data_IF_336151314808
#
_entry.id   IF_336151314808
#
_cell.length_a   1.000
_cell.length_b   1.000
_cell.length_c   1.000
_cell.angle_alpha   90.00
_cell.angle_beta   90.00
_cell.angle_gamma   90.00
#
_symmetry.space_group_name_H-M   'P 1'
#
loop_
_entity.id
_entity.type
_entity.pdbx_description
1 polymer ?
#
# COMPACT_ATOMS: atom_id res chain seq x y z
N UNK A 1 -8.41 -5.21 -13.61
CA UNK A 1 -7.17 -5.34 -13.59
C UNK A 1 -6.40 -5.73 -12.89
N UNK A 2 -5.76 -7.25 -13.65
CA UNK A 2 -4.43 -8.41 -12.61
C UNK A 2 -3.74 -7.06 -11.97
N UNK A 3 -3.73 -7.81 -10.54
CA UNK A 3 -2.54 -6.69 -10.15
C UNK A 3 -1.45 -7.76 -10.00
N UNK A 4 0.03 -7.44 -10.23
CA UNK A 4 1.32 -8.54 -10.99
C UNK A 4 2.30 -8.23 -10.11
N UNK A 5 3.16 -9.41 -9.68
CA UNK A 5 4.38 -9.92 -8.94
C UNK A 5 5.31 -10.47 -9.59
N UNK A 6 5.11 -10.59 -11.07
CA UNK A 6 5.78 -11.37 -12.38
C UNK A 6 7.09 -10.19 -12.70
N UNK A 7 7.62 -10.29 -13.53
CA UNK A 7 8.32 -10.29 -14.33
C UNK A 7 8.25 -10.32 -15.98
N UNK A 8 7.08 -10.62 -16.50
CA UNK A 8 6.75 -10.44 -17.09
C UNK A 8 4.84 -10.21 -17.13
N UNK A 9 4.37 -9.75 -18.32
CA UNK A 9 2.67 -9.46 -17.83
C UNK A 9 2.19 -9.89 -19.22
N UNK A 10 0.79 -10.85 -19.38
CA UNK A 10 0.09 -10.42 -20.64
C UNK A 10 -0.70 -9.48 -20.84
N UNK A 11 -0.58 -8.50 -22.35
CA UNK A 11 -1.66 -7.26 -22.23
C UNK A 11 -2.28 -8.08 -23.17
N UNK A 12 -3.82 -7.10 -23.28
CA UNK A 12 -4.54 -7.29 -23.99
C UNK A 12 -5.29 -6.35 -24.40
N UNK A 13 -5.77 -6.17 -26.23
CA UNK A 13 -7.01 -5.85 -26.85
C UNK A 13 -7.42 -6.06 -27.12
N UNK A 14 -9.11 -6.20 -27.46
CA UNK A 14 -10.35 -6.65 -27.84
C UNK A 14 -10.91 -5.68 -29.06
N UNK A 15 -11.00 -6.07 -29.87
CA UNK A 15 -11.39 -5.27 -30.55
C UNK A 15 -12.12 -6.28 -31.96
N UNK A 16 -13.50 -5.45 -32.58
CA UNK A 16 -14.47 -6.28 -33.49
C UNK A 16 -14.11 -6.88 -34.98
N UNK A 17 -12.84 -6.17 -35.10
CA UNK A 17 -12.39 -6.08 -36.62
C UNK A 17 -10.74 -6.84 -36.73
N UNK A 18 -10.11 -7.43 -37.30
CA UNK A 18 -8.87 -7.92 -37.51
C UNK A 18 -7.92 -6.96 -38.22
N UNK A 19 -6.93 -6.82 -37.14
CA UNK A 19 -5.82 -5.58 -37.24
C UNK A 19 -4.11 -5.98 -37.00
N UNK A 20 -3.39 -5.42 -37.88
CA UNK A 20 -1.48 -5.51 -37.32
C UNK A 20 -1.65 -4.90 -36.07
N UNK A 21 -1.28 -5.16 -35.12
CA UNK A 21 -1.01 -4.05 -33.85
C UNK A 21 0.06 -4.53 -33.27
N UNK A 22 1.01 -3.51 -32.94
CA UNK A 22 1.88 -3.42 -32.47
C UNK A 22 1.79 -2.74 -30.86
N UNK A 23 2.43 -3.28 -29.57
CA UNK A 23 2.46 -2.64 -28.58
C UNK A 23 3.84 -1.88 -28.39
N UNK A 24 3.62 -0.38 -28.05
CA UNK A 24 4.76 0.04 -27.32
C UNK A 24 4.43 0.45 -26.07
N UNK A 25 5.48 0.23 -24.95
CA UNK A 25 5.23 0.08 -23.52
C UNK A 25 6.28 1.33 -23.40
N UNK A 26 5.63 2.21 -22.21
CA UNK A 26 6.46 3.23 -21.40
C UNK A 26 6.72 2.50 -20.22
N UNK A 27 7.84 2.79 -19.55
CA UNK A 27 8.14 2.02 -18.15
C UNK A 27 8.08 3.19 -17.05
N UNK A 28 7.90 2.87 -15.93
CA UNK A 28 7.50 3.83 -15.02
C UNK A 28 8.69 4.97 -14.48
N UNK A 29 9.89 4.34 -15.35
CA UNK A 29 11.47 5.49 -15.41
C UNK A 29 11.51 6.19 -16.45
N UNK A 30 10.13 6.11 -17.66
CA UNK A 30 10.23 7.25 -18.76
C UNK A 30 10.96 6.58 -19.79
N UNK A 31 11.76 5.22 -19.77
CA UNK A 31 12.22 5.08 -20.52
C UNK A 31 10.93 3.97 -21.38
N UNK A 32 11.23 3.55 -22.91
CA UNK A 32 10.67 2.88 -23.69
C UNK A 32 11.13 1.50 -23.74
N UNK A 33 10.03 0.51 -24.01
CA UNK A 33 10.71 -1.00 -24.62
C UNK A 33 10.13 -1.07 -25.61
N UNK A 34 10.78 -1.69 -26.47
CA UNK A 34 10.63 -1.98 -27.73
C UNK A 34 9.33 -2.42 -28.12
N UNK A 35 8.98 -2.12 -29.22
CA UNK A 35 8.12 -2.34 -29.39
C UNK A 35 7.18 -4.13 -29.99
N UNK A 36 6.25 -4.14 -28.92
CA UNK A 36 6.27 -6.01 -29.10
C UNK A 36 4.69 -6.04 -29.90
N UNK A 37 5.61 -7.12 -30.85
CA UNK A 37 4.31 -7.83 -32.15
C UNK A 37 3.18 -8.67 -31.01
N UNK A 38 2.08 -7.97 -31.28
CA UNK A 38 0.69 -8.66 -30.55
C UNK A 38 0.35 -10.41 -31.03
N UNK A 39 0.38 -10.96 -30.70
CA UNK A 39 -0.64 -12.31 -31.78
C UNK A 39 -2.64 -12.06 -31.30
N UNK A 40 -2.79 -12.40 -32.30
CA UNK A 40 -4.22 -12.33 -32.41
C UNK A 40 -5.07 -13.68 -31.95
N UNK A 41 -6.17 -13.87 -31.31
CA UNK A 41 -6.82 -14.82 -31.10
C UNK A 41 -8.35 -14.74 -30.54
N UNK A 42 -8.79 -14.99 -31.37
CA UNK A 42 -10.72 -14.64 -31.37
C UNK A 42 -11.11 -13.32 -31.41
N UNK A 43 -10.37 -12.40 -31.93
CA UNK A 43 -10.62 -10.80 -31.83
C UNK A 43 -9.97 -10.25 -30.60
N UNK A 44 -9.10 -10.82 -29.83
CA UNK A 44 -8.40 -10.58 -29.02
C UNK A 44 -6.51 -10.42 -29.16
N UNK A 45 -5.93 -9.18 -29.49
CA UNK A 45 -4.74 -9.24 -29.01
C UNK A 45 -4.26 -9.08 -28.02
N UNK A 46 -2.88 -10.24 -27.89
CA UNK A 46 -2.41 -10.34 -25.95
C UNK A 46 -0.21 -10.29 -26.90
N UNK A 47 -0.37 -9.35 -25.99
CA UNK A 47 1.60 -9.67 -26.32
C UNK A 47 2.45 -9.63 -24.55
N UNK A 48 3.29 -10.05 -24.56
CA UNK A 48 3.88 -10.14 -23.43
C UNK A 48 5.01 -9.38 -23.46
N UNK A 49 5.02 -8.14 -21.86
CA UNK A 49 5.59 -7.75 -22.26
C UNK A 49 6.41 -7.61 -20.58
N UNK A 50 7.62 -7.38 -20.69
CA UNK A 50 8.54 -7.50 -19.32
C UNK A 50 8.38 -6.53 -18.42
N UNK A 51 8.52 -6.78 -17.19
CA UNK A 51 7.81 -5.43 -16.39
C UNK A 51 8.70 -5.66 -15.33
N UNK A 52 10.18 -5.44 -15.14
CA UNK A 52 11.40 -5.72 -14.03
C UNK A 52 11.23 -4.40 -13.03
N UNK A 53 10.77 -3.45 -13.27
CA UNK A 53 10.42 -2.14 -12.45
C UNK A 53 8.98 -2.17 -11.71
N UNK A 54 8.80 -2.14 -10.41
CA UNK A 54 7.49 -1.49 -9.78
C UNK A 54 7.25 -0.20 -10.71
N UNK A 55 5.81 -0.19 -10.65
CA UNK A 55 5.46 0.98 -10.99
C UNK A 55 4.21 0.76 -12.06
N UNK A 56 3.88 2.08 -12.52
CA UNK A 56 2.71 2.50 -13.65
C UNK A 56 3.54 2.32 -15.28
N UNK A 57 3.05 1.50 -15.62
CA UNK A 57 2.83 1.25 -17.15
C UNK A 57 2.10 2.00 -17.78
N UNK A 58 2.38 2.98 -19.27
CA UNK A 58 1.80 2.84 -19.93
C UNK A 58 1.44 2.45 -21.34
N UNK A 59 0.78 1.43 -21.68
CA UNK A 59 0.47 0.93 -22.63
C UNK A 59 -0.07 1.61 -24.45
N UNK A 60 0.76 1.59 -24.83
CA UNK A 60 0.24 2.39 -26.44
C UNK A 60 -0.01 1.05 -27.79
N UNK A 61 -1.05 0.71 -27.83
CA UNK A 61 -1.61 -0.02 -29.22
C UNK A 61 -1.75 0.59 -30.35
N UNK A 62 -0.87 0.36 -31.37
CA UNK A 62 -0.66 0.95 -32.30
C UNK A 62 -1.28 0.00 -33.47
N UNK A 63 -2.49 0.25 -34.56
CA UNK A 63 -2.58 -0.39 -35.39
C UNK A 63 -2.56 0.01 -36.82
N UNK A 64 -1.15 -0.58 -37.51
CA UNK A 64 -0.78 0.04 -38.22
C UNK A 64 -1.49 -0.03 -39.78
N UNK A 65 -2.83 -0.82 -39.71
CA UNK A 65 -3.78 -0.68 -40.92
C UNK A 65 -4.51 0.01 -41.16
N UNK A 66 -5.25 0.28 -39.72
CA UNK A 66 -6.31 1.44 -39.86
C UNK A 66 -6.02 2.54 -39.00
N UNK A 67 -4.92 3.32 -38.62
CA UNK A 67 -4.47 4.31 -37.74
C UNK A 67 -5.15 4.54 -36.69
N UNK A 68 -5.51 3.48 -35.75
CA UNK A 68 -6.37 3.67 -34.66
C UNK A 68 -5.09 3.52 -33.17
N UNK A 69 -4.97 4.04 -32.74
CA UNK A 69 -4.24 4.00 -30.93
C UNK A 69 -5.60 3.74 -29.98
N UNK A 70 -5.24 2.45 -29.34
CA UNK A 70 -5.66 2.25 -28.11
C UNK A 70 -4.69 2.23 -27.05
N UNK A 71 -5.02 3.23 -25.57
CA UNK A 71 -4.15 3.41 -24.56
C UNK A 71 -4.74 2.81 -23.68
N UNK A 72 -3.93 2.06 -22.85
CA UNK A 72 -4.32 1.30 -21.27
C UNK A 72 -2.96 1.54 -20.42
N UNK A 73 -3.10 0.73 -18.68
CA UNK A 73 -2.10 0.96 -18.18
C UNK A 73 -2.12 -0.50 -17.58
N UNK A 74 -0.93 -0.67 -16.99
CA UNK A 74 -0.75 -1.46 -16.42
C UNK A 74 0.14 -1.09 -14.63
N UNK A 75 -0.30 -1.52 -13.48
CA UNK A 75 0.26 -0.90 -11.99
C UNK A 75 0.84 -2.12 -11.44
N UNK A 76 2.08 -2.29 -11.68
CA UNK A 76 2.87 -3.67 -11.51
C UNK A 76 3.58 -3.07 -9.72
N UNK A 77 3.17 -4.11 -8.62
CA UNK A 77 3.11 -3.90 -7.56
C UNK A 77 5.41 -4.26 -7.24
N UNK A 78 5.71 -3.62 -6.37
CA UNK A 78 6.66 -3.90 -5.14
C UNK A 78 6.60 -5.32 -5.29
N UNK A 79 7.83 -6.02 -4.90
CA UNK A 79 7.65 -7.68 -4.70
C UNK A 79 7.66 -7.56 -3.05
N UNK A 80 7.92 -6.82 -2.24
CA UNK A 80 7.32 -6.49 -1.20
C UNK A 80 5.48 -6.05 -1.24
N UNK A 81 4.32 -6.01 -0.96
CA UNK A 81 3.38 -5.23 -0.84
C UNK A 81 3.01 -4.39 0.13
N UNK A 82 3.54 -5.04 1.07
CA UNK A 82 3.19 -4.61 2.73
C UNK A 82 1.83 -5.39 3.07
N UNK A 83 1.85 -6.37 2.94
CA UNK A 83 0.53 -6.79 3.32
C UNK A 83 0.59 -7.51 4.96
N UNK A 84 -0.67 -7.30 5.33
CA UNK A 84 -0.82 -7.76 6.84
C UNK A 84 -1.44 -8.98 7.04
N UNK A 85 -1.63 -9.49 6.37
CA UNK A 85 -2.18 -10.94 6.06
C UNK A 85 -2.04 -11.70 4.74
N UNK A 86 -1.90 -12.74 4.39
CA UNK A 86 -1.84 -13.63 2.98
C UNK A 86 -3.24 -13.48 2.39
N UNK A 87 -2.73 -13.02 0.76
CA UNK A 87 -4.06 -13.27 0.02
C UNK A 87 -4.78 -14.87 0.49
N UNK A 88 -4.63 -15.74 0.60
CA UNK A 88 -5.09 -17.33 1.45
C UNK A 88 -5.78 -16.65 2.62
N UNK A 89 -5.49 -16.57 3.56
CA UNK A 89 -6.05 -15.98 4.79
C UNK A 89 -7.07 -15.05 4.47
N UNK A 90 -7.14 -14.05 3.56
CA UNK A 90 -8.09 -13.04 3.02
C UNK A 90 -9.10 -14.06 2.41
N UNK A 91 -8.62 -14.95 1.51
CA UNK A 91 -10.02 -15.60 1.00
C UNK A 91 -10.50 -16.66 1.35
N UNK A 92 -9.86 -17.19 2.88
CA UNK A 92 -10.36 -17.94 3.75
C UNK A 92 -11.37 -17.09 4.40
N UNK A 93 -10.79 -15.59 5.14
CA UNK A 93 -12.30 -15.26 5.31
C UNK A 93 -13.12 -14.82 4.81
N UNK A 94 -13.28 -14.71 3.71
CA UNK A 94 -14.60 -14.76 2.50
C UNK A 94 -15.07 -15.74 2.14
N UNK A 95 -14.70 -17.14 2.89
CA UNK A 95 -15.17 -17.99 2.33
C UNK A 95 -15.53 -18.70 0.85
N UNK A 96 -14.19 -17.98 0.18
CA UNK A 96 -13.69 -18.46 -1.40
C UNK A 96 -13.07 -19.68 -1.34
N UNK A 97 -13.05 -20.83 -0.34
CA UNK A 97 -11.99 -21.98 -0.83
C UNK A 97 -12.84 -22.98 -1.59
N UNK A 98 -13.74 -22.57 -2.60
CA UNK A 98 -14.38 -23.62 -3.55
C UNK A 98 -13.58 -22.94 -5.06
N UNK A 99 -13.42 -24.23 -5.60
CA UNK A 99 -12.41 -24.09 -7.22
C UNK A 99 -12.82 -22.84 -7.99
N UNK A 100 -14.55 -22.51 -8.34
CA UNK A 100 -14.92 -21.67 -8.75
C UNK A 100 -14.86 -20.24 -8.20
N UNK A 101 -14.42 -20.10 -6.97
CA UNK A 101 -14.58 -18.37 -6.53
C UNK A 101 -12.53 -18.44 -6.27
N UNK A 102 -11.74 -19.70 -6.05
CA UNK A 102 -10.36 -19.56 -6.09
C UNK A 102 -9.53 -19.19 -7.46
N UNK A 103 -10.12 -18.63 -8.30
CA UNK A 103 -9.39 -18.14 -9.77
C UNK A 103 -8.65 -17.51 -9.24
N UNK A 104 -7.36 -17.04 -10.47
CA UNK A 104 -6.59 -15.93 -10.52
C UNK A 104 -7.06 -14.52 -10.55
N UNK A 105 -8.21 -14.55 -11.39
CA UNK A 105 -8.93 -13.06 -11.68
C UNK A 105 -9.22 -12.54 -9.82
N UNK A 106 -9.87 -14.00 -9.05
CA UNK A 106 -10.57 -13.77 -8.21
C UNK A 106 -9.05 -13.27 -6.77
N UNK A 107 -8.10 -13.67 -6.55
CA UNK A 107 -7.39 -14.09 -5.76
C UNK A 107 -6.35 -12.96 -5.95
N UNK A 108 -6.38 -12.19 -7.34
CA UNK A 108 -5.90 -10.83 -7.59
C UNK A 108 -6.68 -9.58 -7.46
N UNK A 109 -8.60 -9.83 -7.31
CA UNK A 109 -9.01 -8.88 -6.74
C UNK A 109 -8.86 -8.95 -5.34
N UNK A 110 -9.01 -9.92 -4.65
CA UNK A 110 -8.68 -9.74 -2.94
C UNK A 110 -7.55 -8.98 -2.55
N UNK A 111 -6.38 -9.48 -3.32
CA UNK A 111 -5.04 -9.31 -3.34
C UNK A 111 -4.98 -7.37 -2.87
N UNK A 112 -5.90 -7.07 -4.05
CA UNK A 112 -6.18 -5.40 -4.18
C UNK A 112 -6.83 -5.18 -3.03
N UNK A 113 -7.89 -5.49 -1.99
CA UNK A 113 -8.46 -5.50 -0.96
C UNK A 113 -7.79 -5.67 0.36
N UNK A 114 -6.75 -6.65 0.22
CA UNK A 114 -5.72 -6.83 1.55
C UNK A 114 -4.64 -5.51 1.48
N UNK A 115 -4.31 -4.99 0.55
CA UNK A 115 -3.51 -3.68 0.30
C UNK A 115 -4.18 -2.84 0.48
N UNK A 116 -5.53 -2.24 0.18
CA UNK A 116 -5.98 -1.37 0.55
C UNK A 116 -6.44 -1.11 2.13
N UNK A 117 -6.13 -2.33 2.79
CA UNK A 117 -7.03 -2.90 3.91
C UNK A 117 -5.65 -2.16 5.14
N UNK A 118 -4.53 -2.54 4.23
CA UNK A 118 -3.07 -2.07 5.70
C UNK A 118 -3.00 -0.66 5.45
N UNK A 119 -3.26 0.43 4.95
CA UNK A 119 -2.96 1.65 5.02
C UNK A 119 -4.35 2.40 6.26
N UNK A 120 -5.03 1.44 6.21
CA UNK A 120 -6.44 2.01 6.84
C UNK A 120 -6.11 1.54 8.37
N UNK A 121 -5.63 -0.20 8.68
CA UNK A 121 -5.16 -0.78 10.11
C UNK A 121 -4.21 0.04 10.46
N UNK A 122 -3.26 0.54 9.82
CA UNK A 122 -1.89 1.35 9.96
C UNK A 122 -2.26 2.99 10.73
N UNK A 123 -3.35 3.50 9.68
CA UNK A 123 -4.07 5.16 10.62
C UNK A 123 -4.63 4.39 11.83
N UNK A 124 -4.77 3.39 12.32
CA UNK A 124 -5.74 3.36 13.66
C UNK A 124 -4.19 2.74 14.56
N UNK A 125 -3.89 1.94 14.60
CA UNK A 125 -2.91 1.49 15.14
C UNK A 125 -1.42 2.25 15.33
N UNK A 126 -0.67 2.89 14.19
CA UNK A 126 0.50 3.21 13.80
C UNK A 126 1.13 2.44 12.90
N UNK A 127 2.39 2.71 12.45
CA UNK A 127 3.25 2.17 11.77
C UNK A 127 3.16 0.45 12.40
N UNK A 128 2.94 -0.87 11.48
CA UNK A 128 2.68 -2.09 11.86
C UNK A 128 3.83 -2.85 11.72
N UNK A 129 4.01 -2.68 9.82
CA UNK A 129 5.21 -3.14 9.23
C UNK A 129 6.85 -2.49 9.33
N UNK A 130 7.31 -2.70 9.31
CA UNK A 130 8.84 -2.11 9.32
C UNK A 130 9.12 -1.39 7.87
N UNK A 131 8.84 0.04 8.10
CA UNK A 131 10.07 1.14 7.28
C UNK A 131 11.06 2.12 7.86
N UNK A 132 11.66 2.21 6.79
CA UNK A 132 12.12 3.50 7.37
C UNK A 132 11.32 4.95 7.11
N UNK A 133 11.75 5.99 7.88
CA UNK A 133 11.23 6.89 7.84
C UNK A 133 11.99 8.59 7.66
N UNK A 134 12.25 9.41 6.71
CA UNK A 134 13.25 10.05 6.98
C UNK A 134 12.45 11.37 7.53
N UNK A 135 12.64 11.99 8.17
CA UNK A 135 11.78 13.30 8.76
C UNK A 135 13.04 14.60 9.25
N UNK A 136 12.69 15.12 9.03
CA UNK A 136 12.94 17.48 8.92
C UNK A 136 12.67 17.71 10.13
N UNK A 137 13.21 18.28 10.95
CA UNK A 137 12.26 19.36 12.26
C UNK A 137 12.80 20.65 12.37
N UNK A 138 12.81 21.51 12.71
CA UNK A 138 13.34 22.55 12.87
C UNK A 138 14.02 22.65 14.47
N UNK A 139 15.41 23.85 14.47
CA UNK A 139 16.45 23.29 15.57
C UNK A 139 15.74 24.51 16.18
N UNK A 140 16.93 24.89 17.41
CA UNK A 140 16.46 25.42 18.65
C UNK A 140 15.60 25.02 19.48
N UNK A 141 14.99 23.41 19.79
CA UNK A 141 14.39 22.85 20.57
C UNK A 141 15.18 21.72 21.46
N UNK A 142 15.13 21.57 22.87
CA UNK A 142 15.86 20.26 23.36
C UNK A 142 15.60 18.85 22.51
N UNK A 143 14.23 18.98 21.96
CA UNK A 143 14.14 17.70 21.91
C UNK A 143 13.06 17.55 19.91
N UNK A 144 12.88 16.60 19.50
CA UNK A 144 11.81 16.43 18.32
C UNK A 144 11.03 15.41 18.51
N UNK A 145 9.72 15.57 18.42
CA UNK A 145 8.62 15.07 18.27
C UNK A 145 8.90 14.06 17.29
N UNK A 146 8.62 12.55 17.12
CA UNK A 146 9.12 11.81 16.04
C UNK A 146 7.66 11.65 15.41
N UNK A 147 7.11 11.25 14.12
CA UNK A 147 5.76 11.26 13.60
C UNK A 147 5.21 9.44 13.88
N UNK A 148 6.04 8.86 14.51
CA UNK A 148 6.04 7.74 14.56
C UNK A 148 6.51 7.19 15.83
N UNK A 149 6.44 6.02 16.35
CA UNK A 149 7.26 5.26 17.65
C UNK A 149 8.50 4.47 16.64
N UNK A 150 10.20 5.10 16.74
CA UNK A 150 11.00 4.49 16.58
C UNK A 150 11.21 3.23 17.03
N UNK A 151 10.96 1.67 16.19
CA UNK A 151 11.98 0.75 16.69
C UNK A 151 13.48 1.37 16.82
N UNK A 152 14.00 1.71 16.07
CA UNK A 152 15.38 1.99 16.05
C UNK A 152 15.51 3.36 15.15
N UNK A 153 16.54 4.57 15.60
CA UNK A 153 17.04 5.40 15.18
C UNK A 153 18.45 5.47 14.34
N UNK A 154 18.67 5.11 13.07
CA UNK A 154 19.41 4.80 12.21
C UNK A 154 20.90 6.18 12.39
N UNK A 155 20.05 7.07 12.12
CA UNK A 155 21.13 8.25 12.19
C UNK A 155 20.49 9.79 12.78
N UNK A 156 21.07 10.83 12.86
CA UNK A 156 20.84 12.41 13.24
C UNK A 156 21.67 12.83 12.35
N UNK A 157 21.18 13.67 11.86
CA UNK A 157 22.09 14.84 11.37
C UNK A 157 21.57 16.02 11.63
N UNK A 158 22.60 17.62 11.78
CA UNK A 158 22.34 18.49 12.23
C UNK A 158 22.91 19.35 11.36
N UNK A 159 22.34 19.98 10.18
CA UNK A 159 23.12 21.00 9.11
C UNK A 159 24.11 20.32 9.07
N UNK A 160 23.39 19.10 8.09
CA UNK A 160 24.42 18.03 7.40
C UNK A 160 25.40 17.59 8.16
N UNK A 161 25.76 17.91 9.54
CA UNK A 161 26.63 17.02 10.84
C UNK A 161 26.16 15.74 11.04
N UNK A 162 26.71 14.53 11.16
CA UNK A 162 25.62 13.42 12.12
C UNK A 162 26.42 13.64 13.28
N UNK A 163 25.46 13.53 14.18
CA UNK A 163 25.49 13.76 15.84
C UNK A 163 25.53 12.15 16.21
N UNK A 164 26.02 12.20 17.42
CA UNK A 164 25.77 10.52 18.22
C UNK A 164 25.31 10.59 19.25
N UNK A 165 25.48 11.76 20.25
CA UNK A 165 25.18 11.91 21.36
C UNK A 165 23.58 12.66 21.62
N UNK A 166 22.75 11.36 21.70
CA UNK A 166 21.27 11.80 21.78
C UNK A 166 20.51 10.46 22.29
N UNK A 167 19.28 11.18 22.70
CA UNK A 167 18.46 10.17 23.31
C UNK A 167 17.29 10.07 23.07
N UNK A 168 17.35 8.84 22.84
CA UNK A 168 15.71 8.62 22.22
C UNK A 168 14.53 7.73 23.26
N UNK A 169 13.59 8.82 24.22
CA UNK A 169 12.20 7.85 24.47
C UNK A 169 11.42 7.16 23.46
N UNK A 170 11.54 5.96 23.29
CA UNK A 170 10.93 5.27 21.73
C UNK A 170 9.55 5.27 22.26
N UNK A 171 8.89 5.30 23.57
CA UNK A 171 7.46 5.20 24.33
C UNK A 171 7.00 6.46 24.15
N UNK A 172 7.73 7.40 24.31
CA UNK A 172 7.28 8.63 23.82
C UNK A 172 7.31 9.56 22.36
N UNK A 173 8.02 8.58 21.90
CA UNK A 173 8.33 9.47 20.38
C UNK A 173 9.04 10.30 20.15
N UNK A 174 9.54 10.11 21.56
CA UNK A 174 10.76 12.24 21.69
C UNK A 174 12.13 11.35 21.57
N UNK A 175 13.28 12.18 20.67
CA UNK A 175 14.40 11.91 20.55
C UNK A 175 14.67 13.57 21.10
N UNK A 176 16.04 13.79 22.13
CA UNK A 176 16.67 14.87 22.94
C UNK A 176 18.34 14.76 22.27
N UNK A 177 18.47 15.91 22.25
CA UNK A 177 20.20 16.41 21.92
C UNK A 177 20.47 15.80 23.45
N UNK A 178 21.98 14.92 23.59
CA UNK A 178 22.88 14.76 24.49
C UNK A 178 21.67 13.91 25.75
N UNK A 179 22.31 13.62 27.03
CA UNK A 179 22.10 12.85 28.24
C UNK A 179 20.91 13.80 28.77
N UNK A 180 21.50 15.21 28.78
CA UNK A 180 20.71 16.10 29.79
C UNK A 180 19.80 16.99 28.65
N UNK A 181 19.18 16.90 27.66
CA UNK A 181 18.32 17.45 26.59
C UNK A 181 18.92 18.67 25.95
N UNK A 182 20.26 19.18 25.87
CA UNK A 182 20.58 20.01 25.20
C UNK A 182 19.81 20.63 23.98
N UNK A 183 19.88 21.65 23.28
CA UNK A 183 19.70 22.61 22.89
C UNK A 183 20.24 22.27 21.45
N UNK A 184 19.49 21.71 20.25
CA UNK A 184 19.84 21.74 18.78
C UNK A 184 20.09 23.11 18.13
N UNK A 185 21.02 23.10 17.54
CA UNK A 185 21.56 24.21 16.57
C UNK A 185 20.41 24.97 15.58
N UNK A 186 19.90 26.21 16.03
CA UNK A 186 19.04 26.49 15.65
C UNK A 186 19.06 26.61 14.38
N UNK A 187 17.88 26.83 13.16
CA UNK A 187 17.33 26.69 11.65
C UNK A 187 16.40 25.99 11.39
N UNK A 188 16.07 26.21 9.96
CA UNK A 188 14.65 26.10 9.61
C UNK A 188 14.71 24.18 9.24
N UNK A 189 14.13 23.47 9.25
CA UNK A 189 14.70 21.80 8.85
C UNK A 189 15.96 21.51 9.15
N UNK A 190 16.69 21.74 9.94
CA UNK A 190 18.09 21.63 9.98
C UNK A 190 18.13 20.15 11.06
N UNK A 191 17.59 19.84 11.31
CA UNK A 191 17.60 18.34 11.88
C UNK A 191 16.89 17.58 11.35
N UNK A 192 17.67 16.46 10.59
CA UNK A 192 17.20 15.03 9.97
C UNK A 192 17.34 14.13 11.10
N UNK A 193 16.47 13.53 10.98
CA UNK A 193 16.51 11.53 11.60
C UNK A 193 16.05 10.76 10.59
N UNK A 194 16.97 9.67 10.31
CA UNK A 194 16.39 8.49 9.81
C UNK A 194 15.89 7.50 10.78
N UNK A 195 14.89 6.87 10.71
CA UNK A 195 14.87 5.94 11.64
C UNK A 195 13.95 4.82 11.27
N UNK A 196 14.25 3.56 11.81
CA UNK A 196 12.81 2.23 11.41
C UNK A 196 12.19 2.72 12.74
N UNK A 197 10.65 2.12 11.95
CA UNK A 197 9.22 2.43 12.13
C UNK A 197 9.10 0.89 12.45
N UNK A 198 7.42 0.65 13.05
CA UNK A 198 6.61 -0.57 12.68
C UNK A 198 7.44 -1.89 13.50
N UNK A 199 6.62 -3.31 13.19
CA UNK A 199 7.22 -4.47 14.06
C UNK A 199 7.59 -5.78 13.04
N UNK A 200 8.37 -6.47 13.11
CA UNK A 200 9.04 -7.44 12.44
C UNK A 200 7.87 -8.35 12.57
N UNK A 201 6.91 -8.53 13.33
CA UNK A 201 5.78 -9.33 12.81
C UNK A 201 4.60 -8.71 13.62
N UNK A 202 3.00 -8.78 12.25
CA UNK A 202 2.08 -8.37 12.55
C UNK A 202 1.53 -9.23 13.59
N UNK A 203 0.86 -8.49 14.96
CA UNK A 203 -0.07 -9.05 15.89
C UNK A 203 -1.09 -9.68 15.57
N UNK A 204 -1.73 -10.78 16.08
CA UNK A 204 -2.31 -11.89 15.62
C UNK A 204 -4.10 -11.25 15.96
N UNK A 205 -4.41 -9.97 16.61
CA UNK A 205 -5.35 -9.24 16.50
C UNK A 205 -5.16 -8.13 15.76
N UNK A 206 -4.35 -7.77 15.08
CA UNK A 206 -4.53 -7.01 14.01
C UNK A 206 -4.81 -7.92 12.60
N UNK A 207 -4.13 -9.15 12.79
CA UNK A 207 -4.05 -9.96 11.49
C UNK A 207 -6.12 -10.32 11.47
N UNK A 208 -6.49 -10.16 12.47
CA UNK A 208 -7.70 -10.28 12.50
C UNK A 208 -8.80 -9.32 12.63
N UNK A 209 -7.78 -8.03 12.86
CA UNK A 209 -8.82 -6.81 12.48
C UNK A 209 -8.63 -6.63 10.76
N UNK A 210 -7.47 -6.87 10.34
CA UNK A 210 -7.48 -7.08 8.73
C UNK A 210 -8.46 -7.99 8.31
N UNK A 211 -8.87 -8.82 8.28
CA UNK A 211 -9.72 -10.16 7.84
C UNK A 211 -11.32 -9.54 7.71
N UNK A 212 -11.52 -8.87 9.30
CA UNK A 212 -12.56 -8.24 8.97
C UNK A 212 -12.94 -7.04 8.65
N UNK A 213 -11.74 -6.11 7.89
CA UNK A 213 -11.91 -5.15 7.49
C UNK A 213 -12.20 -5.64 5.71
N UNK A 214 -11.74 -6.78 5.33
CA UNK A 214 -11.43 -7.03 4.03
C UNK A 214 -12.55 -7.68 3.71
N UNK A 215 -13.27 -8.50 4.36
CA UNK A 215 -14.77 -8.47 4.64
C UNK A 215 -16.06 -7.87 4.02
N UNK A 216 -15.92 -6.59 5.05
CA UNK A 216 -16.36 -5.16 5.12
C UNK A 216 -16.01 -4.67 3.58
N UNK A 217 -14.80 -4.39 3.15
CA UNK A 217 -14.73 -3.72 1.93
C UNK A 217 -15.62 -4.43 1.24
N UNK A 218 -15.41 -5.54 0.57
CA UNK A 218 -15.92 -6.99 -0.06
C UNK A 218 -17.40 -6.65 -0.20
N UNK A 219 -18.07 -6.75 0.82
CA UNK A 219 -19.64 -6.56 0.80
C UNK A 219 -19.64 -5.34 0.45
N UNK A 220 -19.67 -3.98 1.11
CA UNK A 220 -19.60 -2.79 0.59
C UNK A 220 -19.60 -2.28 -1.09
N UNK A 221 -18.93 -3.17 -1.46
CA UNK A 221 -18.20 -2.97 -2.97
C UNK A 221 -19.28 -4.07 -3.94
N UNK A 222 -20.17 -4.86 -2.69
CA UNK A 222 -20.99 -5.72 -3.89
C UNK A 222 -22.45 -5.29 -4.12
N UNK A 223 -22.57 -4.19 -3.47
CA UNK A 223 -24.34 -3.07 -3.15
C UNK A 223 -24.18 -2.82 -4.56
N UNK A 224 -25.16 -3.66 -5.82
CA UNK A 224 -25.86 -3.35 -6.43
C UNK A 224 -26.97 -2.39 -6.88
N UNK A 225 -26.81 -1.29 -7.39
CA UNK A 225 -27.87 -0.07 -7.72
C UNK A 225 -28.93 -1.08 -7.99
N UNK A 226 -29.88 -1.95 -7.10
CA UNK A 226 -31.27 -2.91 -7.64
C UNK A 226 -32.03 -2.46 -6.11
N UNK A 227 -32.41 -1.47 -6.22
CA UNK A 227 -33.94 -1.02 -5.22
C UNK A 227 -34.28 -1.78 -3.79
N UNK A 228 -33.61 -2.56 -3.25
CA UNK A 228 -33.42 -3.37 -2.26
C UNK A 228 -32.14 -3.34 -1.47
N UNK A 229 -32.39 -2.69 -0.51
CA UNK A 229 -30.99 -2.28 0.55
C UNK A 229 -30.45 -3.66 0.95
N UNK A 230 -29.31 -4.14 0.07
CA UNK A 230 -29.21 -5.36 1.23
C UNK A 230 -29.17 -4.75 2.42
N UNK A 231 -29.68 -6.00 3.21
CA UNK A 231 -29.87 -6.13 4.63
C UNK A 231 -28.58 -5.82 5.48
N UNK A 232 -27.86 -4.71 5.85
CA UNK A 232 -26.61 -4.57 6.36
C UNK A 232 -27.60 -4.35 7.99
N UNK A 233 -27.71 -5.85 8.72
CA UNK A 233 -28.06 -5.90 10.40
C UNK A 233 -26.98 -4.24 10.42
N UNK A 234 -27.43 -3.55 11.08
CA UNK A 234 -27.16 -2.17 12.09
C UNK A 234 -25.66 -2.29 12.72
N UNK A 235 -24.85 -2.75 11.93
CA UNK A 235 -23.16 -2.74 12.92
C UNK A 235 -23.00 -1.27 13.38
N UNK A 236 -22.52 -1.21 14.22
CA UNK A 236 -21.86 0.21 15.16
C UNK A 236 -20.69 -0.13 13.72
N UNK A 237 -20.34 1.16 13.53
CA UNK A 237 -19.74 2.29 12.58
C UNK A 237 -18.95 2.91 13.40
N UNK A 238 -17.24 3.13 13.29
CA UNK A 238 -16.62 4.22 13.75
C UNK A 238 -15.48 4.60 12.35
N UNK A 239 -14.90 5.89 13.08
CA UNK A 239 -14.46 6.74 12.03
C UNK A 239 -12.59 6.23 12.13
N UNK A 240 -11.83 6.19 11.45
CA UNK A 240 -10.31 6.51 11.60
C UNK A 240 -9.53 7.92 11.63
N UNK A 241 -8.24 7.75 12.10
CA UNK A 241 -8.00 9.15 11.69
C UNK A 241 -8.57 10.32 10.63
N UNK A 242 -7.78 9.15 9.69
CA UNK A 242 -8.35 9.87 8.16
C UNK A 242 -9.37 9.94 7.72
N UNK A 243 -10.81 9.81 8.28
CA UNK A 243 -11.66 9.47 7.98
C UNK A 243 -12.05 8.43 7.59
N UNK A 244 -12.08 7.21 7.46
CA UNK A 244 -12.84 6.16 6.77
C UNK A 244 -13.51 5.69 7.82
N UNK A 245 -15.07 4.97 7.21
CA UNK A 245 -15.84 4.45 8.06
C UNK A 245 -15.39 2.97 8.20
N UNK A 246 -15.31 2.37 9.19
CA UNK A 246 -14.69 1.43 9.80
C UNK A 246 -16.12 0.21 10.73
N UNK A 247 -16.17 -0.85 10.65
CA UNK A 247 -16.56 -1.55 11.50
C UNK A 247 -16.35 -1.43 13.43
N UNK A 248 -16.85 -1.10 14.16
CA UNK A 248 -16.07 -0.75 15.59
C UNK A 248 -15.64 -1.92 15.96
N UNK A 249 -15.76 -3.30 15.05
CA UNK A 249 -14.75 -4.18 15.82
C UNK A 249 -13.37 -4.22 15.50
N UNK A 250 -13.35 -3.68 14.84
CA UNK A 250 -11.99 -3.36 13.74
C UNK A 250 -10.99 -2.33 14.91
N UNK A 251 -12.22 -1.33 15.13
CA UNK A 251 -11.44 -0.28 16.08
C UNK A 251 -11.30 -0.87 17.37
N UNK A 252 -11.92 -1.68 18.41
CA UNK A 252 -11.78 -2.33 19.41
C UNK A 252 -10.27 -3.36 19.16
N UNK A 253 -10.47 -4.25 18.22
CA UNK A 253 -8.88 -5.06 17.74
C UNK A 253 -7.64 -4.30 17.89
N UNK A 254 -7.76 -2.97 16.70
CA UNK A 254 -6.88 -2.28 16.66
C UNK A 254 -6.25 -1.51 17.90
N UNK A 255 -7.43 -0.51 18.07
CA UNK A 255 -7.20 0.22 19.56
C UNK A 255 -6.05 -0.54 20.81
N UNK A 256 -5.95 -1.86 20.76
CA UNK A 256 -5.41 -2.24 21.80
C UNK A 256 -3.63 -2.80 21.41
N UNK A 257 -3.24 -1.93 20.07
CA UNK A 257 -1.58 -1.84 19.94
C UNK A 257 -1.56 -0.56 19.92
N UNK A 258 -2.71 0.26 20.26
CA UNK A 258 -2.47 1.66 20.31
C UNK A 258 -2.63 2.17 21.75
N UNK A 259 -1.83 2.50 22.75
CA UNK A 259 -1.10 3.64 23.68
C UNK A 259 -0.91 4.71 23.22
N UNK A 260 -1.68 5.72 22.89
CA UNK A 260 -1.33 6.94 22.84
C UNK A 260 0.17 7.36 23.73
N UNK A 261 0.86 8.22 23.04
CA UNK A 261 1.89 8.63 24.61
C UNK A 261 0.83 9.81 25.07
N UNK A 262 0.67 9.43 26.46
CA UNK A 262 0.48 10.77 27.24
C UNK A 262 -0.89 10.36 27.60
N UNK A 263 -1.60 9.66 27.13
CA UNK A 263 -3.40 8.87 27.48
C UNK A 263 -2.87 7.63 28.20
N UNK A 264 -2.45 7.91 29.90
CA UNK A 264 -2.65 6.51 30.87
C UNK A 264 -4.07 6.93 31.80
#
# INVERSE_FOLDING_TARGET
>A
MPIDLGTEQTVTWTTTTSHTVTVTVTRPDGTQLDAVSATETFDTYSATVATPLAGRYLLRWDDTTADVVYTDTIDVWPADPRFLISVDDAMESLQWNTASKADTASRDMVRLYVAAATPIIEDIAGAVLIRTVEQYADGGKTGVLLWDRPSEVLSVEVDGTAITDYVVNKSAAILKRGKYGERFDPGFQVVRILYRTGSEGVAPNLQLATRELVRHLWQVGQQTIEGVPGSYGDRPMGVTPSGFAVPKRVLELASATHSLPGVA
#
